data_IF_725483706031
#
_entry.id   IF_725483706031
#
_cell.length_a   1.000
_cell.length_b   1.000
_cell.length_c   1.000
_cell.angle_alpha   90.00
_cell.angle_beta   90.00
_cell.angle_gamma   90.00
#
_symmetry.space_group_name_H-M   'P 1'
#
loop_
_entity.id
_entity.type
_entity.pdbx_description
1 polymer ?
#
# COMPACT_ATOMS: atom_id res chain seq x y z
N UNK A 1 -8.13 2.20 -0.81
CA UNK A 1 -7.19 1.04 -1.07
C UNK A 1 -7.47 1.30 -2.55
N UNK A 2 -6.54 1.21 -3.46
CA UNK A 2 -6.95 0.83 -4.97
C UNK A 2 -5.95 0.17 -5.36
N UNK A 3 -5.92 -1.18 -5.79
CA UNK A 3 -5.04 -2.49 -5.70
C UNK A 3 -5.65 -3.37 -6.85
N UNK A 4 -4.51 -4.07 -7.52
CA UNK A 4 -4.90 -5.18 -8.40
C UNK A 4 -4.92 -6.25 -8.00
N UNK A 5 -5.48 -7.35 -8.75
CA UNK A 5 -5.29 -9.04 -8.87
C UNK A 5 -4.13 -9.33 -9.00
N UNK A 6 -3.34 -10.24 -8.19
CA UNK A 6 -2.01 -10.48 -8.85
C UNK A 6 -2.26 -11.58 -9.65
N UNK A 7 -3.02 -11.58 -11.00
CA UNK A 7 -2.87 -13.35 -11.27
C UNK A 7 -1.91 -13.79 -11.93
N UNK A 8 -0.76 -13.07 -12.57
CA UNK A 8 0.06 -13.51 -13.19
C UNK A 8 1.09 -13.55 -11.79
N UNK A 9 1.73 -15.13 -11.41
CA UNK A 9 2.81 -15.05 -10.48
C UNK A 9 4.40 -15.60 -11.09
N UNK A 10 4.31 -15.56 -11.96
CA UNK A 10 5.90 -15.74 -12.44
C UNK A 10 6.28 -14.72 -12.10
N UNK A 11 8.00 -15.19 -12.41
CA UNK A 11 9.14 -14.36 -12.21
C UNK A 11 9.28 -12.63 -12.95
N UNK A 12 8.69 -12.75 -14.21
CA UNK A 12 8.69 -12.16 -15.11
C UNK A 12 8.00 -11.11 -15.47
N UNK A 13 8.50 -9.64 -15.20
CA UNK A 13 8.04 -8.41 -15.30
C UNK A 13 7.06 -8.28 -16.41
N UNK A 14 5.31 -7.10 -16.13
CA UNK A 14 5.12 -7.27 -17.23
C UNK A 14 5.40 -5.73 -17.53
N UNK A 15 5.63 -5.75 -18.55
CA UNK A 15 6.92 -4.32 -19.30
C UNK A 15 5.87 -2.78 -19.47
N UNK A 16 4.45 -3.53 -19.47
CA UNK A 16 3.55 -2.21 -19.93
C UNK A 16 1.83 -2.95 -19.13
N UNK A 17 2.00 -1.64 -18.42
CA UNK A 17 0.83 -1.78 -17.25
C UNK A 17 -0.55 -0.15 -17.94
N UNK A 18 -1.34 -1.23 -18.64
CA UNK A 18 -2.57 -0.20 -18.94
C UNK A 18 -4.09 -0.72 -18.23
N UNK A 19 -3.78 -0.95 -17.14
CA UNK A 19 -5.21 -1.29 -16.60
C UNK A 19 -5.43 -0.39 -15.29
N UNK A 20 -6.30 -0.76 -14.96
CA UNK A 20 -6.43 0.41 -14.06
C UNK A 20 -6.94 -0.23 -12.60
N UNK A 21 -6.71 0.02 -11.63
CA UNK A 21 -6.97 -0.73 -10.13
C UNK A 21 -7.94 -0.74 -10.22
N UNK A 22 -8.47 -2.05 -9.05
CA UNK A 22 -9.96 -1.80 -8.40
C UNK A 22 -10.02 -1.27 -7.34
N UNK A 23 -11.30 -0.53 -7.04
CA UNK A 23 -11.30 0.01 -5.77
C UNK A 23 -11.84 -0.92 -4.78
N UNK A 24 -10.88 -1.58 -3.40
CA UNK A 24 -11.09 -1.96 -2.57
C UNK A 24 -11.97 -1.36 -1.19
N UNK A 25 -11.75 0.02 -1.13
CA UNK A 25 -12.27 0.69 0.13
C UNK A 25 -11.80 2.45 -0.44
N UNK A 26 -12.91 3.17 0.01
CA UNK A 26 -12.81 4.43 0.17
C UNK A 26 -13.58 4.79 1.35
N UNK A 27 -12.76 5.29 2.47
CA UNK A 27 -13.33 6.36 3.32
C UNK A 27 -13.30 7.82 3.51
N UNK A 28 -14.16 8.66 4.26
CA UNK A 28 -14.68 9.87 4.05
C UNK A 28 -12.89 10.05 5.10
N UNK A 29 -12.66 11.19 5.11
CA UNK A 29 -11.69 11.70 5.76
C UNK A 29 -12.37 13.16 6.23
N UNK A 30 -12.71 13.37 7.66
CA UNK A 30 -13.36 14.80 8.22
C UNK A 30 -12.06 15.58 9.15
N UNK A 31 -10.91 15.30 8.86
CA UNK A 31 -9.51 16.24 9.57
C UNK A 31 -8.58 16.20 8.47
N UNK A 32 -7.71 17.56 8.45
CA UNK A 32 -6.49 17.67 8.04
C UNK A 32 -5.62 16.76 8.15
N UNK A 33 -5.55 15.89 8.78
CA UNK A 33 -4.39 14.94 9.64
C UNK A 33 -5.18 13.84 9.35
N UNK A 34 -4.36 12.29 8.76
CA UNK A 34 -4.67 11.20 9.11
C UNK A 34 -3.27 10.32 9.10
N UNK A 35 -3.42 9.28 10.43
CA UNK A 35 -2.74 8.15 10.34
C UNK A 35 -3.00 7.02 9.92
N UNK A 36 -1.66 6.68 8.55
CA UNK A 36 -1.74 5.45 7.85
C UNK A 36 -0.68 4.68 8.79
N UNK A 37 -1.20 3.28 8.62
CA UNK A 37 -0.23 1.78 8.51
C UNK A 37 -0.13 0.54 7.52
N UNK A 38 0.80 0.19 7.17
CA UNK A 38 1.10 -0.66 6.06
C UNK A 38 1.89 -1.86 7.05
N UNK A 39 1.19 -2.87 7.18
CA UNK A 39 1.81 -4.12 7.64
C UNK A 39 2.42 -5.17 6.68
N UNK A 40 3.15 -5.63 6.54
CA UNK A 40 3.49 -6.36 6.12
C UNK A 40 4.19 -7.90 6.37
N UNK A 41 3.33 -9.18 5.96
CA UNK A 41 3.62 -10.20 6.23
C UNK A 41 4.29 -11.51 5.12
N UNK A 42 6.02 -11.62 5.71
CA UNK A 42 6.76 -12.29 4.47
C UNK A 42 7.22 -13.76 5.52
N UNK A 43 6.44 -13.85 6.52
CA UNK A 43 7.05 -15.08 7.49
C UNK A 43 6.66 -16.64 6.11
N UNK A 44 7.15 -17.37 6.34
CA UNK A 44 6.97 -18.72 5.19
C UNK A 44 6.29 -18.08 4.10
N UNK A 45 7.02 -17.23 3.14
CA UNK A 45 6.90 -16.82 2.03
C UNK A 45 5.02 -16.32 2.01
N UNK A 46 4.69 -16.13 3.00
CA UNK A 46 3.09 -15.39 2.73
C UNK A 46 2.99 -13.96 2.14
N UNK A 47 4.01 -13.42 2.20
CA UNK A 47 4.12 -12.11 1.17
C UNK A 47 2.78 -11.39 1.25
N UNK A 48 2.33 -11.10 2.18
CA UNK A 48 1.13 -10.32 1.95
C UNK A 48 0.97 -9.20 3.03
N UNK A 49 0.36 -7.98 2.33
CA UNK A 49 0.70 -6.46 2.80
C UNK A 49 -0.93 -6.31 3.47
N UNK A 50 -1.19 -5.32 4.64
CA UNK A 50 -2.55 -4.50 4.93
C UNK A 50 -2.25 -4.02 5.29
N UNK A 51 -3.20 -2.77 4.73
CA UNK A 51 -3.74 -1.35 5.12
C UNK A 51 -4.61 -1.36 5.95
N UNK A 52 -4.03 -0.20 7.13
CA UNK A 52 -4.81 0.49 7.69
C UNK A 52 -4.81 1.70 8.26
N UNK A 53 -5.86 2.49 8.84
CA UNK A 53 -5.84 3.85 9.53
C UNK A 53 -5.95 4.00 10.90
N UNK A 54 -6.17 4.96 11.47
CA UNK A 54 -6.64 5.25 12.25
C UNK A 54 -7.87 5.59 12.56
N UNK A 55 -9.03 5.47 13.37
CA UNK A 55 -9.88 6.06 13.79
C UNK A 55 -10.07 6.38 14.92
N UNK A 56 -10.28 7.54 15.82
CA UNK A 56 -10.21 7.47 17.22
C UNK A 56 -8.76 7.44 17.58
N UNK A 57 -8.93 6.11 18.78
CA UNK A 57 -8.37 5.10 19.35
C UNK A 57 -7.56 3.90 18.85
N UNK A 58 -8.29 3.54 17.58
CA UNK A 58 -8.58 2.60 16.64
C UNK A 58 -8.19 2.20 15.72
N UNK A 59 -7.15 1.12 15.18
CA UNK A 59 -6.54 0.85 13.73
C UNK A 59 -7.82 0.01 13.21
N UNK A 60 -8.28 0.50 12.16
CA UNK A 60 -9.32 -0.21 11.18
C UNK A 60 -8.56 -0.78 9.83
N UNK A 61 -8.94 -1.52 9.42
CA UNK A 61 -8.48 -2.13 8.49
C UNK A 61 -8.98 -0.97 7.23
N UNK A 62 -8.09 -1.15 5.66
CA UNK A 62 -8.38 -0.38 5.00
C UNK A 62 -8.48 -1.62 3.24
N UNK A 63 -9.36 -2.34 2.69
CA UNK A 63 -9.67 -2.50 2.25
C UNK A 63 -9.34 -4.49 2.04
N UNK A 64 -8.30 -5.06 1.48
CA UNK A 64 -8.36 -6.47 1.58
C UNK A 64 -6.90 -6.54 1.60
N UNK A 65 -6.57 -8.35 2.20
CA UNK A 65 -5.27 -8.37 2.38
C UNK A 65 -4.54 -8.67 0.56
N UNK A 66 -3.44 -7.71 0.46
CA UNK A 66 -3.20 -7.90 -0.82
C UNK A 66 -1.95 -8.93 -0.81
N UNK A 67 -1.76 -9.99 -1.91
CA UNK A 67 -0.84 -10.82 -2.22
C UNK A 67 0.16 -10.02 -2.92
N UNK A 68 1.34 -9.98 -2.10
CA UNK A 68 2.93 -9.39 -3.23
C UNK A 68 3.33 -10.61 -4.18
N UNK A 69 4.12 -10.50 -5.61
CA UNK A 69 4.21 -11.13 -6.46
C UNK A 69 5.91 -10.37 -6.56
N UNK A 70 7.15 -11.06 -5.75
CA UNK A 70 8.63 -10.58 -6.47
C UNK A 70 8.43 -11.09 -8.03
N UNK A 71 8.88 -9.58 -8.78
CA UNK A 71 9.21 -10.06 -10.11
C UNK A 71 10.77 -9.30 -10.66
N UNK A 72 11.47 -10.17 -11.40
CA UNK A 72 12.74 -10.08 -11.97
C UNK A 72 12.87 -8.24 -12.66
N UNK A 73 12.26 -7.55 -12.69
CA UNK A 73 11.98 -6.78 -13.88
C UNK A 73 12.61 -5.51 -13.31
N UNK A 74 12.66 -5.09 -11.28
CA UNK A 74 12.55 -4.23 -10.93
C UNK A 74 13.90 -5.10 -9.89
N UNK A 75 14.00 -5.93 -9.65
CA UNK A 75 15.75 -6.72 -9.21
C UNK A 75 15.43 -5.91 -7.32
N UNK A 76 14.34 -5.74 -7.02
CA UNK A 76 14.21 -5.35 -5.65
C UNK A 76 13.70 -5.92 -4.81
N UNK A 77 13.24 -5.98 -3.83
CA UNK A 77 11.88 -6.07 -2.44
C UNK A 77 11.41 -5.12 -2.39
N UNK A 78 10.20 -5.66 -1.89
CA UNK A 78 9.17 -4.58 -1.56
C UNK A 78 9.70 -3.80 -0.73
N UNK A 79 9.43 -2.31 -0.79
CA UNK A 79 9.58 -1.08 0.39
C UNK A 79 8.03 -0.56 0.57
N UNK A 80 7.93 0.23 1.48
CA UNK A 80 7.49 1.33 2.42
C UNK A 80 7.53 2.66 1.34
N UNK A 81 6.70 3.18 0.62
CA UNK A 81 6.60 4.28 0.22
C UNK A 81 5.54 5.58 0.56
N UNK A 82 6.27 6.57 0.74
CA UNK A 82 4.98 7.82 1.44
C UNK A 82 5.24 8.77 -0.12
N UNK A 83 4.25 9.39 -0.63
CA UNK A 83 4.39 9.71 -2.01
C UNK A 83 2.69 11.11 -1.67
N UNK A 84 2.45 11.59 -2.67
CA UNK A 84 2.16 12.52 -3.29
C UNK A 84 2.32 12.92 -4.53
N UNK A 85 0.86 12.50 -5.55
CA UNK A 85 0.96 13.34 -6.71
C UNK A 85 -0.47 13.79 -7.25
N UNK A 86 -0.45 14.49 -7.95
CA UNK A 86 -1.96 15.26 -8.54
C UNK A 86 -2.63 14.61 -10.54
N UNK A 87 -3.33 14.10 -10.19
CA UNK A 87 -3.84 13.94 -11.72
C UNK A 87 -4.62 14.85 -12.49
N UNK A 88 -4.93 15.67 -11.81
CA UNK A 88 -5.83 17.46 -12.38
C UNK A 88 -4.75 18.51 -12.43
N UNK A 89 -5.07 18.62 -11.00
CA UNK A 89 -4.28 19.96 -10.78
C UNK A 89 -2.90 20.15 -10.16
N UNK A 90 -1.78 20.92 -10.38
CA UNK A 90 -0.52 20.95 -9.78
C UNK A 90 -0.69 21.75 -8.36
N UNK A 91 0.71 21.47 -7.58
CA UNK A 91 0.97 22.35 -6.54
C UNK A 91 0.13 22.50 -5.41
N UNK A 92 -0.27 21.33 -5.38
CA UNK A 92 -0.93 20.44 -3.81
C UNK A 92 0.49 20.10 -3.38
N UNK A 93 0.25 19.95 -1.77
CA UNK A 93 1.18 19.60 -0.89
C UNK A 93 0.64 18.94 0.09
N UNK A 94 1.30 17.82 0.88
CA UNK A 94 1.68 17.15 1.74
C UNK A 94 2.74 16.65 2.69
N UNK A 95 1.99 17.28 4.09
CA UNK A 95 3.21 17.08 5.06
C UNK A 95 3.58 15.38 6.06
N UNK A 96 4.55 14.76 5.40
CA UNK A 96 4.58 13.56 6.43
C UNK A 96 5.94 14.00 7.62
N UNK A 97 5.17 13.22 8.49
CA UNK A 97 5.82 13.02 9.95
C UNK A 97 5.62 11.71 10.40
N UNK A 98 6.46 11.39 11.73
CA UNK A 98 6.43 10.70 12.76
C UNK A 98 6.60 8.98 11.87
N UNK A 99 7.30 9.20 10.90
CA UNK A 99 7.48 7.28 10.26
C UNK A 99 7.96 6.87 11.18
N UNK A 100 7.14 5.89 11.16
CA UNK A 100 7.56 4.70 12.84
C UNK A 100 7.80 3.30 11.97
N UNK A 101 8.51 2.71 11.97
CA UNK A 101 8.72 0.86 11.43
C UNK A 101 9.40 0.15 12.15
N UNK A 102 8.37 -0.67 12.75
CA UNK A 102 8.53 -1.73 13.73
C UNK A 102 8.85 -2.94 13.05
N UNK A 103 9.68 -3.73 13.25
CA UNK A 103 10.11 -5.48 13.31
C UNK A 103 8.97 -5.89 14.29
N UNK A 104 8.04 -6.94 13.60
CA UNK A 104 7.76 -7.74 14.24
C UNK A 104 7.61 -8.98 14.57
N UNK A 105 8.00 -9.62 16.00
CA UNK A 105 8.65 -10.45 15.79
C UNK A 105 7.38 -11.76 15.71
N UNK A 106 8.02 -13.22 15.10
CA UNK A 106 6.73 -14.05 15.51
C UNK A 106 7.10 -14.78 16.75
#
# INVERSE_FOLDING_TARGET
MLARTTDDKTIFGNLVDKETGVEYARIPVDSDKVTLKAFGNFVNNTDECEFYYMDGDYWKNLGITHNMVWKMDQFVGTRYGLFLYSTKEIGGTAQFSRFVYNVMKS
#
